data_IF_659394966982
#
_entry.id   IF_659394966982
#
_cell.length_a   1.000
_cell.length_b   1.000
_cell.length_c   1.000
_cell.angle_alpha   90.00
_cell.angle_beta   90.00
_cell.angle_gamma   90.00
#
_symmetry.space_group_name_H-M   'P 1'
#
loop_
_entity.id
_entity.type
_entity.pdbx_description
1 polymer ?
#
# COMPACT_ATOMS: atom_id res chain seq x y z
N UNK A 1 4.82 -8.65 -30.69
CA UNK A 1 6.44 -7.90 -30.38
C UNK A 1 5.50 -6.72 -30.26
N UNK A 2 4.41 -6.01 -30.63
CA UNK A 2 4.31 -4.47 -29.91
C UNK A 2 4.12 -4.04 -28.87
N UNK A 3 3.74 -5.23 -27.99
CA UNK A 3 3.66 -4.99 -26.85
C UNK A 3 4.49 -4.78 -25.44
N UNK A 4 5.69 -5.87 -26.32
CA UNK A 4 7.15 -5.35 -25.54
C UNK A 4 7.90 -4.54 -25.76
N UNK A 5 7.69 -3.94 -27.01
CA UNK A 5 8.26 -2.14 -27.48
C UNK A 5 7.51 -1.10 -27.02
N UNK A 6 6.36 -1.07 -26.58
CA UNK A 6 5.52 -0.49 -25.19
C UNK A 6 6.10 0.37 -23.99
N UNK A 7 6.53 -1.59 -23.42
CA UNK A 7 6.82 -1.90 -22.12
C UNK A 7 8.26 -1.18 -21.90
N UNK A 8 9.07 -1.30 -22.64
CA UNK A 8 10.48 -0.61 -22.78
C UNK A 8 10.30 0.61 -23.01
N UNK A 9 9.34 1.31 -23.74
CA UNK A 9 9.67 2.75 -24.09
C UNK A 9 8.86 3.33 -22.50
N UNK A 10 7.91 3.00 -22.39
CA UNK A 10 7.12 3.05 -20.60
C UNK A 10 8.24 2.84 -19.63
N UNK A 11 8.98 2.11 -19.52
CA UNK A 11 10.22 1.78 -18.70
C UNK A 11 10.86 3.17 -18.96
N UNK A 12 11.71 3.54 -20.15
CA UNK A 12 12.81 4.27 -20.08
C UNK A 12 11.86 6.05 -19.81
N UNK A 13 10.63 5.69 -20.11
CA UNK A 13 10.50 7.67 -19.84
C UNK A 13 10.00 7.91 -18.33
N UNK A 14 9.95 6.59 -17.57
CA UNK A 14 9.53 6.58 -16.04
C UNK A 14 11.55 6.94 -15.52
N UNK A 15 12.56 6.22 -16.01
CA UNK A 15 13.52 6.04 -15.67
C UNK A 15 13.98 7.43 -15.97
N UNK A 16 13.75 8.26 -17.05
CA UNK A 16 14.44 9.69 -17.64
C UNK A 16 13.72 10.87 -16.77
N UNK A 17 12.60 10.22 -16.22
CA UNK A 17 11.46 11.47 -15.36
C UNK A 17 12.35 11.45 -14.15
N UNK A 18 12.55 10.40 -13.67
CA UNK A 18 12.91 9.77 -12.28
C UNK A 18 14.00 10.75 -12.46
N UNK A 19 14.90 10.50 -13.10
CA UNK A 19 16.38 10.88 -13.53
C UNK A 19 16.69 11.94 -13.20
N UNK A 20 15.36 13.28 -14.00
CA UNK A 20 15.63 14.87 -14.09
C UNK A 20 14.64 15.20 -13.33
N UNK A 21 14.08 14.65 -12.38
CA UNK A 21 13.35 15.03 -10.86
C UNK A 21 14.08 14.99 -9.99
N UNK A 22 14.99 14.17 -9.41
CA UNK A 22 15.54 13.90 -8.36
C UNK A 22 17.04 14.68 -7.97
N UNK A 23 17.85 15.08 -9.39
CA UNK A 23 18.32 16.27 -9.09
C UNK A 23 18.31 17.77 -9.30
N UNK A 24 16.62 17.73 -9.98
CA UNK A 24 15.97 19.16 -9.18
C UNK A 24 15.92 19.31 -7.76
N UNK A 25 15.10 18.28 -7.37
CA UNK A 25 14.88 18.38 -5.81
C UNK A 25 15.83 18.85 -5.28
N UNK A 26 16.90 17.72 -5.51
CA UNK A 26 18.07 17.81 -4.30
C UNK A 26 18.75 19.53 -4.62
N UNK A 27 19.15 19.99 -6.04
CA UNK A 27 19.45 21.71 -6.35
C UNK A 27 18.43 22.07 -5.46
N UNK A 28 17.12 22.59 -5.13
CA UNK A 28 15.86 22.71 -4.74
C UNK A 28 16.66 22.96 -3.34
N UNK A 29 16.84 21.78 -2.66
CA UNK A 29 16.97 21.69 -1.37
C UNK A 29 18.34 22.67 -1.17
N UNK A 30 19.37 21.95 -1.31
CA UNK A 30 20.80 22.67 -1.07
C UNK A 30 20.43 24.31 -1.54
N UNK A 31 19.74 24.43 -2.28
CA UNK A 31 19.82 26.07 -2.58
C UNK A 31 19.28 27.04 -1.24
N UNK A 32 17.81 25.57 -0.79
CA UNK A 32 16.94 26.57 0.75
C UNK A 32 18.21 26.47 1.82
N UNK A 33 18.83 24.99 1.82
CA UNK A 33 20.13 25.11 2.61
C UNK A 33 20.70 25.92 3.07
N UNK A 34 21.27 26.13 1.82
CA UNK A 34 22.26 27.35 1.96
C UNK A 34 21.81 28.30 2.22
N UNK A 35 20.66 28.71 1.99
CA UNK A 35 19.86 30.03 2.51
C UNK A 35 19.78 30.28 3.93
N UNK A 36 19.08 28.81 4.76
CA UNK A 36 18.57 28.63 5.68
C UNK A 36 20.13 28.68 6.57
N UNK A 37 21.11 28.11 6.44
CA UNK A 37 22.35 27.49 6.86
C UNK A 37 22.89 28.59 7.88
N UNK A 38 23.43 29.78 7.46
CA UNK A 38 23.24 31.35 8.43
C UNK A 38 22.69 31.49 9.07
N UNK A 39 21.41 31.18 9.04
CA UNK A 39 20.15 31.47 9.92
C UNK A 39 20.38 30.25 11.09
N UNK A 40 20.26 29.50 10.78
CA UNK A 40 20.50 28.29 11.81
C UNK A 40 22.49 28.34 12.23
N UNK A 41 23.43 29.15 11.82
CA UNK A 41 24.42 28.57 12.52
C UNK A 41 24.26 30.28 13.55
N UNK A 42 23.31 30.80 13.67
CA UNK A 42 23.10 31.84 14.59
C UNK A 42 22.27 31.56 15.61
N UNK A 43 21.51 30.41 15.34
CA UNK A 43 20.20 29.47 16.03
C UNK A 43 20.85 28.15 16.61
N UNK A 44 21.69 28.31 16.04
CA UNK A 44 22.98 26.82 16.30
C UNK A 44 23.27 26.78 17.90
N UNK A 45 22.88 27.39 18.87
CA UNK A 45 23.58 27.36 20.47
C UNK A 45 22.85 26.04 20.54
N UNK A 46 23.32 25.20 20.97
CA UNK A 46 23.25 23.49 22.01
C UNK A 46 21.80 23.89 22.59
N UNK A 47 21.19 24.82 23.17
CA UNK A 47 20.11 25.43 23.81
C UNK A 47 19.02 25.70 22.95
N UNK A 48 19.15 25.66 21.86
CA UNK A 48 17.98 25.81 20.92
C UNK A 48 17.62 24.21 19.76
N UNK A 49 19.03 23.52 19.30
CA UNK A 49 18.94 22.57 18.74
C UNK A 49 18.25 21.13 19.06
N UNK A 50 18.56 21.22 20.85
CA UNK A 50 18.01 20.30 21.52
C UNK A 50 16.42 20.75 22.17
N UNK A 51 15.65 21.43 21.91
CA UNK A 51 14.32 21.49 22.08
C UNK A 51 13.55 21.00 20.90
N UNK A 52 14.37 22.09 19.52
CA UNK A 52 13.43 21.25 18.51
C UNK A 52 14.12 19.82 17.80
N UNK A 53 15.19 19.25 18.29
CA UNK A 53 15.02 17.69 18.30
C UNK A 53 13.69 17.46 19.04
N UNK A 54 13.74 17.97 19.99
CA UNK A 54 12.47 17.37 21.29
C UNK A 54 11.16 17.46 20.27
N UNK A 55 11.23 18.14 20.11
CA UNK A 55 9.75 18.61 19.07
C UNK A 55 9.52 18.04 18.09
N UNK A 56 10.60 17.85 17.53
CA UNK A 56 10.76 17.14 16.44
C UNK A 56 10.26 15.34 16.70
N UNK A 57 10.78 14.83 17.54
CA UNK A 57 10.22 13.58 18.10
C UNK A 57 9.02 13.77 18.18
N UNK A 58 8.50 14.45 19.06
CA UNK A 58 7.23 14.49 19.79
C UNK A 58 6.33 14.37 18.67
N UNK A 59 6.53 15.21 17.63
CA UNK A 59 5.52 15.43 16.46
C UNK A 59 5.40 14.00 15.53
N UNK A 60 6.90 13.14 15.52
CA UNK A 60 6.59 12.37 15.16
C UNK A 60 6.00 11.13 15.98
N UNK A 61 6.03 11.08 17.14
CA UNK A 61 5.35 9.95 18.08
C UNK A 61 3.75 10.42 17.85
N UNK A 62 3.43 11.84 18.08
CA UNK A 62 2.35 12.02 17.28
C UNK A 62 1.39 11.38 16.25
N UNK A 63 2.09 11.83 15.09
CA UNK A 63 2.02 11.36 13.46
C UNK A 63 1.61 9.77 13.63
N UNK A 64 2.90 9.09 14.38
CA UNK A 64 2.61 7.61 14.62
C UNK A 64 1.14 6.91 15.44
N UNK A 65 0.99 7.77 16.51
CA UNK A 65 -0.06 7.40 16.92
C UNK A 65 -1.33 7.31 16.43
N UNK A 66 -1.38 9.00 15.48
CA UNK A 66 -2.30 9.03 14.84
C UNK A 66 -2.78 8.03 13.56
N UNK A 67 -1.65 7.60 12.81
CA UNK A 67 -1.68 6.44 12.35
C UNK A 67 -1.94 4.90 12.79
N UNK A 68 -1.61 4.38 13.96
CA UNK A 68 -1.78 3.28 14.21
C UNK A 68 -3.51 3.71 15.10
N UNK A 69 -4.05 4.75 15.53
CA UNK A 69 -5.47 4.58 15.61
C UNK A 69 -6.18 4.80 14.63
N UNK A 70 -5.68 5.13 13.23
CA UNK A 70 -6.44 5.31 12.47
C UNK A 70 -6.26 3.89 11.48
N UNK A 71 -5.17 2.97 11.94
CA UNK A 71 -5.19 1.96 11.22
C UNK A 71 -5.86 0.88 11.92
N UNK A 72 -7.18 1.17 12.82
CA UNK A 72 -7.90 0.19 13.04
C UNK A 72 -8.24 -0.85 12.32
N UNK A 73 -7.88 -2.18 12.85
CA UNK A 73 -8.01 -3.32 11.23
C UNK A 73 -9.48 -3.20 11.28
N UNK A 74 -9.98 -3.07 9.96
CA UNK A 74 -11.23 -3.00 9.27
C UNK A 74 -12.10 -4.25 10.14
N UNK A 75 -13.35 -4.07 10.35
CA UNK A 75 -14.31 -5.40 10.93
C UNK A 75 -14.22 -6.63 9.89
N UNK A 76 -13.50 -7.35 9.80
CA UNK A 76 -14.07 -8.24 8.47
C UNK A 76 -15.02 -9.18 8.91
N UNK A 77 -15.88 -9.46 7.81
CA UNK A 77 -17.14 -10.20 7.61
C UNK A 77 -16.18 -11.41 6.74
N UNK A 78 -16.75 -12.73 7.89
CA UNK A 78 -16.55 -14.18 6.87
C UNK A 78 -17.70 -14.90 6.29
N UNK A 79 -17.70 -14.75 4.93
CA UNK A 79 -18.53 -14.96 3.75
C UNK A 79 -18.33 -15.64 2.55
N UNK A 80 -19.09 -16.30 1.77
CA UNK A 80 -18.64 -17.23 0.47
C UNK A 80 -17.21 -17.82 0.56
N UNK A 81 -16.89 -18.14 1.74
CA UNK A 81 -15.82 -18.77 2.00
C UNK A 81 -14.42 -18.19 2.23
N UNK A 82 -14.16 -16.89 2.32
CA UNK A 82 -13.33 -15.74 2.33
C UNK A 82 -13.79 -14.79 3.48
N UNK A 83 -12.85 -14.37 3.89
CA UNK A 83 -12.92 -12.95 4.90
C UNK A 83 -13.17 -11.06 3.46
N UNK A 84 -14.00 -10.79 4.03
CA UNK A 84 -14.15 -9.29 3.50
C UNK A 84 -13.74 -8.22 4.73
N UNK A 85 -13.49 -6.83 3.72
CA UNK A 85 -13.32 -5.72 4.22
C UNK A 85 -14.05 -5.21 3.86
N UNK A 86 -14.35 -3.85 4.58
CA UNK A 86 -15.35 -3.12 4.10
C UNK A 86 -15.28 -2.66 2.76
N UNK A 87 -14.22 -2.41 2.14
CA UNK A 87 -14.29 -1.84 0.71
C UNK A 87 -14.42 -3.32 -0.20
N UNK A 88 -14.88 -4.43 0.23
CA UNK A 88 -15.16 -5.55 -0.56
C UNK A 88 -13.66 -6.32 -1.32
N UNK A 89 -12.40 -6.39 -0.73
CA UNK A 89 -12.02 -6.84 -0.55
C UNK A 89 -11.64 -8.25 -0.16
N UNK A 90 -11.43 -9.47 -0.93
CA UNK A 90 -11.08 -10.71 -0.20
C UNK A 90 -9.99 -11.15 0.35
N UNK A 91 -10.18 -11.81 1.69
CA UNK A 91 -8.95 -11.77 2.76
C UNK A 91 -9.22 -13.29 2.77
N UNK A 92 -7.57 -13.80 2.73
CA UNK A 92 -7.81 -15.61 3.12
C UNK A 92 -8.08 -15.40 4.78
N UNK A 93 -9.57 -16.82 4.76
CA UNK A 93 -9.67 -16.64 6.04
C UNK A 93 -8.47 -17.69 6.97
N UNK A 94 -7.76 -18.20 6.61
CA UNK A 94 -6.45 -18.48 7.25
C UNK A 94 -5.34 -17.62 7.84
N UNK A 95 -5.47 -16.69 6.86
CA UNK A 95 -3.71 -15.56 6.93
C UNK A 95 -4.20 -14.33 7.20
N UNK A 96 -5.55 -14.05 6.87
CA UNK A 96 -5.97 -12.75 6.72
C UNK A 96 -4.98 -11.70 5.52
N UNK A 97 -4.45 -12.85 4.70
CA UNK A 97 -3.99 -11.65 3.60
C UNK A 97 -4.89 -11.40 2.51
N UNK A 98 -4.51 -10.12 1.84
CA UNK A 98 -5.35 -9.83 1.06
C UNK A 98 -5.19 -10.59 -0.32
N UNK A 99 -6.38 -10.95 -0.95
CA UNK A 99 -6.42 -11.94 -2.52
C UNK A 99 -6.41 -11.04 -3.25
N UNK A 100 -5.34 -10.61 -4.15
CA UNK A 100 -5.55 -9.71 -5.16
C UNK A 100 -5.84 -10.52 -6.53
N UNK A 101 -5.64 -11.63 -6.72
CA UNK A 101 -5.75 -12.28 -8.29
C UNK A 101 -6.77 -13.15 -8.12
N UNK A 102 -8.18 -13.11 -8.57
CA UNK A 102 -9.51 -13.72 -8.85
C UNK A 102 -8.83 -14.30 -10.62
N UNK A 103 -9.07 -15.91 -10.62
CA UNK A 103 -8.78 -16.65 -12.06
C UNK A 103 -8.78 -17.40 -11.75
N UNK A 104 -8.29 -18.10 -13.13
CA UNK A 104 -8.41 -19.42 -13.05
C UNK A 104 -6.58 -20.28 -12.37
N UNK A 105 -6.69 -20.29 -11.86
CA UNK A 105 -5.04 -20.94 -10.91
C UNK A 105 -5.09 -22.36 -11.14
N UNK A 106 -3.97 -22.65 -11.34
CA UNK A 106 -3.91 -24.57 -11.35
C UNK A 106 -4.78 -25.42 -12.64
N UNK A 107 -5.49 -26.69 -11.69
CA UNK A 107 -5.78 -26.99 -12.88
C UNK A 107 -7.61 -27.07 -12.54
N UNK A 108 -7.94 -25.98 -11.92
CA UNK A 108 -9.37 -25.72 -11.53
C UNK A 108 -10.19 -25.47 -12.24
N UNK A 109 -11.21 -26.28 -12.60
CA UNK A 109 -12.39 -25.82 -13.41
C UNK A 109 -13.12 -24.62 -13.51
N UNK A 110 -13.14 -24.02 -11.85
CA UNK A 110 -13.79 -22.84 -11.39
C UNK A 110 -12.83 -21.52 -11.37
N UNK A 111 -13.06 -20.24 -11.76
CA UNK A 111 -12.06 -19.37 -11.05
C UNK A 111 -12.08 -19.39 -8.98
N UNK A 112 -10.75 -18.85 -9.06
CA UNK A 112 -10.79 -18.80 -7.77
C UNK A 112 -9.24 -17.94 -6.84
N UNK A 113 -9.29 -17.66 -6.04
CA UNK A 113 -8.14 -16.63 -5.20
C UNK A 113 -7.21 -17.53 -5.50
N UNK A 114 -5.92 -17.05 -5.49
CA UNK A 114 -4.71 -17.69 -5.04
C UNK A 114 -3.87 -16.90 -3.86
N UNK A 115 -4.21 -17.91 -2.61
CA UNK A 115 -3.42 -17.20 -1.58
C UNK A 115 -1.42 -17.32 -1.85
N UNK A 116 -0.66 -16.75 -1.86
CA UNK A 116 0.43 -16.95 -2.12
C UNK A 116 1.49 -17.45 -0.98
N UNK A 117 0.82 -17.08 0.34
CA UNK A 117 1.09 -17.72 1.75
C UNK A 117 0.45 -19.35 2.11
N UNK A 118 -0.65 -19.90 1.75
CA UNK A 118 -0.88 -20.88 2.05
C UNK A 118 -0.45 -22.28 1.25
N UNK A 119 -0.27 -21.37 0.07
CA UNK A 119 -0.08 -21.80 -1.19
C UNK A 119 -1.41 -22.99 -1.88
N UNK A 120 -2.09 -22.19 -1.51
CA UNK A 120 -3.84 -22.77 -1.52
C UNK A 120 -4.69 -22.10 -2.79
N UNK A 121 -5.41 -22.48 -3.46
CA UNK A 121 -6.76 -21.58 -4.14
C UNK A 121 -7.78 -21.78 -2.79
N UNK A 122 -8.49 -20.19 -3.00
CA UNK A 122 -9.70 -20.05 -2.58
C UNK A 122 -10.82 -19.92 -3.23
N UNK A 123 -11.70 -21.02 -2.98
CA UNK A 123 -12.98 -20.74 -4.00
C UNK A 123 -14.11 -19.85 -3.48
N UNK A 124 -15.06 -19.39 -4.01
CA UNK A 124 -15.76 -18.40 -3.49
C UNK A 124 -17.03 -19.44 -3.56
N UNK A 125 -17.47 -19.85 -2.23
CA UNK A 125 -18.68 -20.87 -2.13
C UNK A 125 -19.94 -19.97 -1.18
N UNK A 126 -21.09 -20.26 -2.14
CA UNK A 126 -22.23 -20.34 -1.00
C UNK A 126 -22.84 -21.44 -1.31
N UNK A 127 -23.81 -21.32 0.14
CA UNK A 127 -24.00 -22.88 0.39
C UNK A 127 -23.84 -24.14 -0.28
N UNK A 128 -22.37 -24.04 -0.23
CA UNK A 128 -21.58 -24.80 -1.10
C UNK A 128 -21.49 -25.17 -2.18
N UNK A 129 -22.16 -23.83 -3.14
CA UNK A 129 -22.24 -24.06 -4.50
C UNK A 129 -21.18 -22.74 -5.03
N UNK A 130 -20.21 -23.57 -5.81
CA UNK A 130 -19.16 -22.06 -6.59
C UNK A 130 -20.23 -20.19 -7.39
N UNK A 131 -20.31 -19.71 -6.82
CA UNK A 131 -20.30 -18.41 -6.91
C UNK A 131 -19.21 -17.58 -7.68
N UNK A 132 -19.56 -16.99 -8.69
CA UNK A 132 -18.66 -15.54 -9.42
C UNK A 132 -18.64 -14.48 -8.53
N UNK A 133 -17.04 -14.19 -8.75
CA UNK A 133 -16.67 -12.50 -7.93
C UNK A 133 -18.10 -11.50 -7.64
N UNK A 134 -18.07 -11.02 -8.74
CA UNK A 134 -19.19 -10.38 -8.96
C UNK A 134 -20.61 -10.32 -8.28
N UNK A 135 -20.93 -11.59 -8.17
CA UNK A 135 -22.53 -12.07 -7.81
C UNK A 135 -21.79 -12.18 -6.35
N UNK A 136 -21.07 -12.70 -5.62
CA UNK A 136 -20.47 -12.64 -4.51
C UNK A 136 -20.30 -10.54 -3.75
N UNK A 137 -19.96 -9.86 -4.99
CA UNK A 137 -19.62 -8.57 -4.24
C UNK A 137 -21.09 -7.80 -4.28
N UNK A 138 -21.84 -8.07 -5.41
CA UNK A 138 -23.33 -7.61 -5.03
C UNK A 138 -24.22 -8.11 -3.86
N UNK A 139 -24.23 -9.27 -3.34
CA UNK A 139 -24.46 -9.89 -2.36
C UNK A 139 -24.10 -9.65 -0.64
N UNK A 140 -22.95 -8.70 -0.85
CA UNK A 140 -22.61 -8.67 0.45
C UNK A 140 -22.62 -7.44 0.90
N UNK A 141 -23.63 -7.32 2.31
CA UNK A 141 -24.20 -6.35 2.97
C UNK A 141 -23.12 -5.87 4.28
N UNK A 142 -22.17 -5.46 3.68
CA UNK A 142 -20.97 -4.64 4.78
C UNK A 142 -21.23 -3.09 4.14
#
# INVERSE_FOLDING_TARGET
MLKKSKEIISQNIVAISTGLIAPLIIWVITRICVQIMPAIDELASSKILFPLLVVSMIANCILYALLVINNKKSKMIDRFSVKWDKDKNAHCPICDRHLINYGYHGLSEYKNFWCSICKEPRFLLDDGKYIELDHAKENLNI
#
